data_IF_180277134055
#
_entry.id   IF_180277134055
#
_cell.length_a   1.000
_cell.length_b   1.000
_cell.length_c   1.000
_cell.angle_alpha   90.00
_cell.angle_beta   90.00
_cell.angle_gamma   90.00
#
_symmetry.space_group_name_H-M   'P 1'
#
loop_
_entity.id
_entity.type
_entity.pdbx_description
1 polymer ?
#
# COMPACT_ATOMS: atom_id res chain seq x y z
N UNK A 1 -6.27 -4.70 20.87
CA UNK A 1 -7.07 -3.72 19.68
C UNK A 1 -6.68 -4.14 18.21
N UNK A 2 -7.66 -3.36 17.48
CA UNK A 2 -7.16 -3.91 15.98
C UNK A 2 -5.81 -3.71 15.24
N UNK A 3 -5.63 -3.95 14.14
CA UNK A 3 -4.36 -3.74 13.68
C UNK A 3 -4.07 -3.81 11.99
N UNK A 4 -3.56 -3.08 11.49
CA UNK A 4 -3.56 -2.96 9.82
C UNK A 4 -1.72 -3.36 9.76
N UNK A 5 -1.10 -4.08 8.68
CA UNK A 5 -0.32 -4.32 8.28
C UNK A 5 -0.44 -3.22 6.27
N UNK A 6 0.67 -2.40 6.51
CA UNK A 6 0.78 -2.25 5.43
C UNK A 6 2.17 -2.64 5.09
N UNK A 7 1.78 -3.32 3.32
CA UNK A 7 2.88 -4.38 2.71
C UNK A 7 3.87 -3.06 1.73
N UNK A 8 4.80 -2.48 1.81
CA UNK A 8 5.07 -1.80 0.16
C UNK A 8 6.22 -2.16 -0.37
N UNK A 9 6.94 -1.59 -1.57
CA UNK A 9 7.37 -1.62 -2.07
C UNK A 9 8.90 -0.80 -1.62
N UNK A 10 8.55 0.93 -1.79
CA UNK A 10 9.60 1.90 -1.54
C UNK A 10 8.84 2.81 -0.76
N UNK A 11 9.97 4.09 0.10
CA UNK A 11 9.50 4.89 0.98
C UNK A 11 8.89 5.47 0.33
N UNK A 12 7.92 6.38 0.40
CA UNK A 12 6.37 7.12 -0.21
C UNK A 12 4.96 6.47 -0.67
N UNK A 13 5.47 4.98 -0.73
CA UNK A 13 4.15 3.97 -1.03
C UNK A 13 2.92 4.51 -0.52
N UNK A 14 3.18 4.33 0.97
CA UNK A 14 2.40 4.28 1.98
C UNK A 14 1.39 5.79 2.03
N UNK A 15 2.35 7.18 1.63
CA UNK A 15 2.17 8.58 1.57
C UNK A 15 1.09 8.57 0.53
N UNK A 16 1.61 7.90 -0.72
CA UNK A 16 0.85 8.25 -2.18
C UNK A 16 -0.94 7.28 -1.98
N UNK A 17 -0.34 6.37 -1.24
CA UNK A 17 -1.78 5.30 -1.90
C UNK A 17 -3.20 5.46 -0.20
N UNK A 18 -2.32 5.44 0.76
CA UNK A 18 -2.80 5.11 2.05
C UNK A 18 -3.18 6.10 3.15
N UNK A 19 -2.36 7.32 2.99
CA UNK A 19 -1.70 8.00 4.14
C UNK A 19 -3.37 8.29 4.62
N UNK A 20 -4.70 9.17 4.22
CA UNK A 20 -5.64 9.25 4.93
C UNK A 20 -6.33 8.16 5.41
N UNK A 21 -6.56 6.96 4.74
CA UNK A 21 -6.81 5.89 5.30
C UNK A 21 -6.04 5.35 6.37
N UNK A 22 -4.72 5.41 6.41
CA UNK A 22 -3.44 5.19 8.17
C UNK A 22 -4.17 6.19 9.27
N UNK A 23 -4.56 7.60 8.78
CA UNK A 23 -4.32 8.43 9.25
C UNK A 23 -6.33 8.05 10.03
N UNK A 24 -6.99 7.82 9.83
CA UNK A 24 -8.26 7.59 9.82
C UNK A 24 -8.62 6.72 10.76
N UNK A 25 -7.90 5.39 10.43
CA UNK A 25 -7.75 3.78 11.05
C UNK A 25 -6.99 4.56 12.38
N UNK A 26 -5.68 5.10 12.43
CA UNK A 26 -5.20 5.46 13.95
C UNK A 26 -5.98 6.59 14.66
N UNK A 27 -6.53 7.03 14.20
CA UNK A 27 -7.87 8.51 14.72
C UNK A 27 -9.13 7.08 15.28
N UNK A 28 -9.57 6.24 14.43
CA UNK A 28 -10.31 5.21 15.53
C UNK A 28 -9.46 4.29 16.25
N UNK A 29 -8.47 4.24 16.92
CA UNK A 29 -7.48 3.59 17.60
C UNK A 29 -7.08 2.17 17.29
N UNK A 30 -6.89 1.76 15.69
CA UNK A 30 -6.48 0.82 15.16
C UNK A 30 -4.54 1.43 15.17
N UNK A 31 -4.28 0.15 15.19
CA UNK A 31 -2.78 0.27 15.38
C UNK A 31 -1.94 -0.43 13.97
N UNK A 32 -1.38 0.52 12.99
CA UNK A 32 -0.65 0.43 11.75
C UNK A 32 0.67 0.15 11.82
N UNK A 33 1.46 -0.72 11.76
CA UNK A 33 2.30 -1.20 11.17
C UNK A 33 2.97 -1.57 9.22
N UNK A 34 4.05 -1.04 9.05
CA UNK A 34 4.41 -0.78 7.71
C UNK A 34 5.46 -1.33 7.74
N UNK A 35 5.33 -2.58 6.55
CA UNK A 35 7.14 -3.19 6.04
C UNK A 35 7.33 -2.52 4.71
N UNK A 36 8.46 -2.23 4.57
CA UNK A 36 9.00 -1.53 3.38
C UNK A 36 9.97 -2.19 2.58
N UNK A 37 9.72 -2.79 1.43
CA UNK A 37 10.75 -3.87 0.97
C UNK A 37 12.26 -3.41 0.49
N UNK A 38 12.35 -2.37 0.32
CA UNK A 38 13.52 -1.68 0.09
C UNK A 38 14.08 -0.14 0.36
N UNK A 39 14.88 0.49 0.52
CA UNK A 39 15.21 1.95 0.88
C UNK A 39 14.96 2.84 -0.65
N UNK A 40 14.73 1.99 -1.98
CA UNK A 40 14.39 3.10 -2.47
C UNK A 40 15.59 3.73 -3.45
N UNK A 41 16.87 2.80 -3.53
CA UNK A 41 17.75 3.71 -3.78
C UNK A 41 18.25 4.02 -4.68
N UNK A 42 17.45 3.68 -5.84
CA UNK A 42 17.50 3.94 -7.08
C UNK A 42 16.27 5.22 -7.95
N UNK A 43 15.57 5.45 -6.66
CA UNK A 43 14.97 6.98 -6.98
C UNK A 43 15.15 8.23 -7.57
N UNK A 44 14.57 8.93 -7.79
CA UNK A 44 14.98 10.63 -8.14
C UNK A 44 16.09 10.90 -7.09
N UNK A 45 16.47 11.78 -7.20
CA UNK A 45 17.74 12.37 -6.55
C UNK A 45 16.98 13.58 -6.11
N UNK A 46 16.13 13.80 -6.59
CA UNK A 46 15.77 15.47 -6.61
C UNK A 46 16.84 16.38 -6.15
N UNK A 47 16.30 17.29 -4.59
CA UNK A 47 17.19 18.63 -4.69
C UNK A 47 18.77 17.39 -4.18
N UNK A 48 19.20 16.43 -4.32
CA UNK A 48 20.36 15.66 -3.75
C UNK A 48 20.95 15.00 -4.86
N UNK A 49 21.09 15.79 -5.57
CA UNK A 49 21.74 15.50 -7.44
C UNK A 49 22.78 14.76 -6.90
N UNK A 50 23.89 14.95 -6.01
CA UNK A 50 25.34 14.34 -5.67
C UNK A 50 24.93 13.00 -5.00
N UNK A 51 23.92 12.29 -4.84
CA UNK A 51 24.01 11.75 -3.39
C UNK A 51 24.16 10.34 -4.13
N UNK A 52 24.81 8.98 -4.09
CA UNK A 52 24.93 7.97 -4.06
C UNK A 52 23.95 7.34 -4.10
N UNK A 53 23.92 6.09 -4.76
CA UNK A 53 22.04 5.22 -4.34
C UNK A 53 22.48 4.88 -2.95
N UNK A 54 23.17 4.11 -2.27
CA UNK A 54 23.17 3.91 -0.43
C UNK A 54 23.36 4.96 -0.08
N UNK A 55 23.53 6.32 0.05
CA UNK A 55 23.34 7.96 0.34
C UNK A 55 21.68 8.39 0.06
N UNK A 56 21.10 8.15 -0.81
CA UNK A 56 20.25 8.35 -1.42
C UNK A 56 18.81 6.99 -0.26
N UNK A 57 19.16 5.80 -0.45
CA UNK A 57 18.93 4.94 0.63
C UNK A 57 18.45 5.26 1.96
N UNK A 58 19.62 6.01 2.41
CA UNK A 58 19.78 6.29 4.27
C UNK A 58 18.78 7.61 3.78
N UNK A 59 18.74 8.42 3.17
CA UNK A 59 17.88 9.52 3.08
C UNK A 59 16.14 9.27 3.19
N UNK A 60 16.27 8.21 2.09
CA UNK A 60 14.45 8.31 1.76
C UNK A 60 13.98 7.00 3.11
N UNK A 61 15.19 6.26 3.50
CA UNK A 61 14.56 5.80 5.17
C UNK A 61 14.09 6.85 5.71
N UNK A 62 15.02 7.75 6.48
CA UNK A 62 14.67 9.10 7.41
C UNK A 62 13.34 9.60 6.96
N UNK A 63 13.24 9.88 5.84
CA UNK A 63 11.68 10.32 5.18
C UNK A 63 10.69 9.84 5.13
N UNK A 64 11.05 8.14 4.60
CA UNK A 64 9.48 7.51 5.14
C UNK A 64 9.61 7.28 7.35
N UNK A 65 10.13 7.07 8.11
CA UNK A 65 10.23 7.54 9.21
C UNK A 65 9.15 8.34 9.69
N UNK A 66 9.95 9.83 8.93
CA UNK A 66 9.35 10.56 9.61
C UNK A 66 8.06 11.12 8.78
N UNK A 67 7.71 10.67 7.88
CA UNK A 67 5.94 10.44 6.80
C UNK A 67 5.28 9.63 8.28
N UNK A 68 6.11 7.83 8.85
CA UNK A 68 5.26 7.38 9.58
C UNK A 68 5.00 7.76 10.79
N UNK A 69 5.64 8.95 11.36
CA UNK A 69 5.74 9.70 13.10
C UNK A 69 4.45 10.58 12.44
N UNK A 70 4.33 11.25 11.60
CA UNK A 70 3.06 12.02 10.61
C UNK A 70 1.82 11.65 10.63
N UNK A 71 1.99 9.83 9.89
CA UNK A 71 0.33 9.04 9.66
C UNK A 71 0.09 8.59 11.23
N UNK A 72 1.06 8.63 11.89
CA UNK A 72 0.60 7.52 13.08
C UNK A 72 1.04 6.10 13.14
N UNK A 73 1.79 5.87 12.65
CA UNK A 73 2.32 4.37 11.99
C UNK A 73 3.25 4.12 12.97
N UNK A 74 2.77 2.73 13.83
CA UNK A 74 3.64 2.76 15.39
C UNK A 74 4.61 2.11 14.91
N UNK A 75 5.33 0.83 14.07
CA UNK A 75 6.57 0.20 13.47
C UNK A 75 6.89 0.30 12.12
N UNK A 76 7.77 0.81 11.59
CA UNK A 76 8.48 0.46 10.37
C UNK A 76 9.57 -0.47 10.16
N UNK A 77 9.19 -1.55 9.20
CA UNK A 77 10.13 -2.15 9.06
C UNK A 77 11.27 -2.29 8.01
N UNK A 78 12.41 -2.20 7.68
CA UNK A 78 12.90 -2.39 5.87
C UNK A 78 13.09 -3.97 5.90
N UNK A 79 13.58 -4.30 4.67
CA UNK A 79 13.46 -5.95 4.44
C UNK A 79 14.99 -5.76 3.76
N UNK A 80 15.58 -4.41 3.34
CA UNK A 80 16.90 -4.07 2.88
C UNK A 80 17.11 -5.05 1.51
N UNK A 81 15.78 -5.17 0.59
CA UNK A 81 16.41 -5.63 -0.54
C UNK A 81 16.18 -4.76 -1.26
N UNK A 82 17.05 -4.48 -2.64
CA UNK A 82 17.57 -3.72 -3.52
C UNK A 82 16.31 -3.31 -4.29
N UNK A 83 16.45 -1.55 -4.38
CA UNK A 83 15.09 -0.79 -5.35
C UNK A 83 15.87 -1.66 -7.30
N UNK A 84 14.03 -2.01 -7.46
CA UNK A 84 14.28 -2.28 -8.78
C UNK A 84 14.91 -3.71 -9.06
N UNK A 85 15.19 -4.65 -8.18
CA UNK A 85 15.70 -6.13 -8.07
C UNK A 85 14.79 -7.02 -7.58
N UNK A 86 13.42 -7.07 -6.74
CA UNK A 86 12.48 -7.78 -6.46
C UNK A 86 12.04 -8.83 -7.22
N UNK A 87 11.99 -8.11 -8.60
CA UNK A 87 11.64 -9.84 -9.74
C UNK A 87 12.83 -10.68 -9.55
N UNK A 88 14.22 -10.46 -9.41
CA UNK A 88 15.10 -11.24 -9.42
C UNK A 88 15.48 -12.31 -8.60
N UNK A 89 14.88 -11.88 -7.13
CA UNK A 89 14.71 -13.06 -6.20
C UNK A 89 14.17 -14.09 -6.31
N UNK A 90 14.64 -15.26 -5.77
CA UNK A 90 14.28 -16.60 -6.03
C UNK A 90 12.89 -16.35 -5.46
N UNK A 91 12.40 -17.70 -5.98
CA UNK A 91 10.68 -18.04 -5.78
C UNK A 91 10.89 -18.76 -3.59
N UNK A 92 9.92 -18.14 -2.84
CA UNK A 92 9.41 -18.18 -1.72
C UNK A 92 10.33 -17.16 -1.28
N UNK A 93 11.46 -16.42 -1.27
CA UNK A 93 12.48 -15.60 -0.73
C UNK A 93 11.71 -14.56 0.08
N UNK A 94 11.07 -14.06 -0.85
CA UNK A 94 9.76 -12.54 -0.59
C UNK A 94 8.85 -12.88 0.17
N UNK A 95 8.41 -14.21 -0.66
CA UNK A 95 7.08 -14.59 0.17
C UNK A 95 6.82 -15.10 1.39
N UNK A 96 8.16 -16.10 2.01
CA UNK A 96 8.33 -16.32 3.34
C UNK A 96 9.01 -15.62 4.54
N UNK A 97 10.06 -14.27 4.05
CA UNK A 97 10.17 -13.12 4.95
C UNK A 97 8.88 -12.03 5.43
N UNK A 98 7.63 -12.31 4.11
CA UNK A 98 6.28 -11.35 4.15
C UNK A 98 5.89 -12.22 5.18
N UNK A 99 6.00 -14.08 4.72
CA UNK A 99 4.47 -14.11 6.00
C UNK A 99 5.33 -14.53 7.29
N UNK A 100 7.07 -14.03 7.77
CA UNK A 100 7.44 -14.29 9.09
C UNK A 100 6.47 -13.34 9.52
N UNK A 101 6.55 -11.83 8.68
CA UNK A 101 5.99 -10.36 9.15
C UNK A 101 4.75 -10.01 9.00
N UNK A 102 3.90 -11.15 8.81
CA UNK A 102 2.28 -10.81 8.62
C UNK A 102 1.88 -12.17 10.31
N UNK A 103 2.79 -12.74 10.07
CA UNK A 103 2.53 -14.20 11.77
C UNK A 103 2.95 -13.43 13.05
N UNK A 104 4.31 -13.06 12.72
CA UNK A 104 4.70 -11.40 14.22
C UNK A 104 3.97 -10.82 14.84
N UNK A 105 3.42 -9.70 13.14
CA UNK A 105 2.13 -8.67 13.15
C UNK A 105 0.82 -9.19 13.97
N UNK A 106 0.24 -10.25 13.74
CA UNK A 106 -1.12 -10.75 13.98
C UNK A 106 -2.19 -10.06 13.53
N UNK A 107 -2.03 -9.45 11.89
CA UNK A 107 -2.93 -7.86 11.04
C UNK A 107 -4.74 -8.76 11.49
N UNK A 108 -5.72 -7.91 11.90
CA UNK A 108 -6.82 -7.86 10.85
C UNK A 108 -7.10 -7.77 9.59
N UNK A 109 -6.17 -7.09 9.06
CA UNK A 109 -6.36 -6.26 8.03
C UNK A 109 -4.83 -6.32 7.51
N UNK A 110 -4.26 -6.54 6.63
CA UNK A 110 -3.10 -6.66 5.53
C UNK A 110 -3.40 -5.65 4.21
N UNK A 111 -2.93 -4.61 3.92
CA UNK A 111 -2.30 -3.48 2.60
C UNK A 111 -1.73 -3.59 1.94
N UNK A 112 -1.60 -3.92 0.66
CA UNK A 112 -0.46 -4.30 -0.47
C UNK A 112 -0.89 -3.36 -1.59
N UNK A 113 0.16 -3.31 -2.83
CA UNK A 113 -0.82 -2.92 -3.83
C UNK A 113 -1.77 -3.88 -4.66
N UNK A 114 -2.11 -3.42 -6.19
CA UNK A 114 -3.14 -3.74 -6.91
C UNK A 114 -2.11 -4.85 -7.75
N UNK A 115 -2.99 -5.85 -8.64
CA UNK A 115 -2.16 -6.77 -9.42
C UNK A 115 -1.09 -5.68 -10.65
N UNK A 116 -1.44 -4.48 -10.56
CA UNK A 116 -1.07 -3.91 -11.55
C UNK A 116 0.21 -2.92 -10.82
N UNK A 117 0.11 -3.33 -9.85
CA UNK A 117 1.20 -2.45 -9.20
C UNK A 117 0.84 -1.00 -8.78
N UNK A 118 -0.38 -0.77 -9.07
CA UNK A 118 -0.82 1.45 -9.15
C UNK A 118 -0.16 1.69 -10.58
N UNK A 119 1.31 1.99 -10.74
CA UNK A 119 1.73 2.33 -12.03
C UNK A 119 2.93 1.22 -12.65
N UNK A 120 2.27 0.06 -12.77
CA UNK A 120 2.98 -1.01 -13.28
C UNK A 120 4.51 -0.90 -13.03
N UNK A 121 4.98 -0.78 -12.28
CA UNK A 121 6.30 -0.77 -11.23
C UNK A 121 6.53 -2.23 -11.09
N UNK A 122 7.89 -3.14 -11.16
CA UNK A 122 8.10 -4.53 -11.08
C UNK A 122 7.88 -4.52 -10.23
N UNK A 123 8.36 -4.14 -8.83
CA UNK A 123 8.60 -3.93 -7.40
C UNK A 123 7.33 -4.59 -7.12
N UNK A 124 6.57 -3.22 -7.19
CA UNK A 124 4.99 -3.23 -6.76
C UNK A 124 4.21 -4.62 -7.08
N UNK A 125 4.30 -4.72 -8.58
CA UNK A 125 3.33 -6.31 -8.69
C UNK A 125 4.39 -7.33 -7.60
N UNK A 126 5.64 -7.67 -7.60
CA UNK A 126 6.20 -7.92 -7.10
C UNK A 126 6.06 -8.37 -5.29
N UNK A 127 5.77 -7.73 -4.97
CA UNK A 127 5.29 -7.15 -3.55
C UNK A 127 4.05 -7.81 -3.26
N UNK A 128 3.01 -7.63 -4.43
CA UNK A 128 1.76 -7.56 -4.06
C UNK A 128 1.56 -9.00 -4.60
N UNK A 129 2.22 -9.65 -5.26
CA UNK A 129 1.88 -11.26 -5.73
C UNK A 129 2.63 -11.68 -3.99
N UNK A 130 3.57 -11.18 -3.75
CA UNK A 130 4.29 -12.25 -2.69
C UNK A 130 3.63 -11.73 -1.15
N UNK A 131 3.45 -10.94 -1.21
CA UNK A 131 2.08 -10.18 0.15
C UNK A 131 0.84 -11.39 -0.20
N UNK A 132 0.55 -11.63 -1.07
CA UNK A 132 -0.87 -12.38 -1.29
C UNK A 132 -0.56 -13.90 -1.44
N UNK A 133 0.48 -14.21 -1.52
CA UNK A 133 1.06 -15.55 -1.62
C UNK A 133 0.85 -15.87 0.23
N UNK A 134 2.04 -14.67 0.99
CA UNK A 134 2.09 -15.01 2.39
C UNK A 134 0.63 -14.83 3.01
N UNK A 135 -0.10 -14.08 2.84
CA UNK A 135 -1.49 -14.06 3.63
C UNK A 135 -2.05 -14.80 3.43
N UNK A 136 -2.09 -15.83 2.22
CA UNK A 136 -2.99 -17.25 2.10
C UNK A 136 -2.57 -18.03 2.80
N UNK A 137 -1.34 -18.25 3.37
CA UNK A 137 -0.19 -19.00 4.12
C UNK A 137 -0.61 -18.63 6.21
N UNK A 138 -0.93 -17.30 6.40
CA UNK A 138 -1.40 -16.71 7.26
C UNK A 138 -2.58 -16.90 7.56
N UNK A 139 -3.82 -16.54 6.63
CA UNK A 139 -5.08 -16.76 6.63
C UNK A 139 -5.49 -18.77 7.12
N UNK A 140 -4.60 -19.17 6.32
CA UNK A 140 -4.76 -20.83 6.58
C UNK A 140 -4.53 -21.66 8.12
N UNK A 141 -3.29 -20.33 8.63
CA UNK A 141 -3.29 -21.17 9.95
C UNK A 141 -3.86 -20.20 10.75
N UNK A 142 -4.80 -19.16 10.87
CA UNK A 142 -5.65 -18.23 11.36
C UNK A 142 -6.49 -19.07 11.74
N UNK A 143 -7.16 -19.41 10.44
CA UNK A 143 -8.21 -20.84 10.38
C UNK A 143 -8.25 -22.32 11.14
N UNK A 144 -7.19 -22.89 10.87
CA UNK A 144 -6.65 -23.52 12.13
C UNK A 144 -6.34 -23.79 13.60
N UNK A 145 -6.27 -22.45 13.81
CA UNK A 145 -6.03 -21.55 15.55
C UNK A 145 -7.94 -21.76 15.64
N UNK A 146 -8.73 -21.02 15.00
CA UNK A 146 -10.19 -20.95 15.23
C UNK A 146 -10.46 -21.80 15.34
N UNK A 147 -10.84 -22.71 14.49
CA UNK A 147 -11.30 -24.37 14.73
C UNK A 147 -10.81 -24.68 15.99
N UNK A 148 -9.62 -25.01 16.53
CA UNK A 148 -9.31 -25.80 17.73
C UNK A 148 -9.63 -25.08 18.92
N UNK A 149 -10.07 -23.74 18.95
CA UNK A 149 -10.83 -23.23 20.10
C UNK A 149 -11.95 -22.98 19.81
N UNK A 150 -12.62 -23.65 19.26
CA UNK A 150 -14.09 -24.03 18.94
C UNK A 150 -14.80 -22.29 18.70
N UNK A 151 -14.11 -21.49 17.97
CA UNK A 151 -14.72 -19.91 18.35
C UNK A 151 -15.16 -20.33 16.74
N UNK A 152 -16.52 -19.96 16.79
CA UNK A 152 -17.78 -19.43 16.02
C UNK A 152 -17.83 -18.36 15.45
N UNK A 153 -16.67 -17.48 16.04
CA UNK A 153 -16.97 -15.91 15.41
C UNK A 153 -16.74 -15.75 14.34
N UNK A 154 -17.39 -15.85 13.08
CA UNK A 154 -17.94 -15.05 12.10
C UNK A 154 -17.12 -13.68 12.23
N UNK A 155 -15.97 -13.26 11.59
CA UNK A 155 -15.88 -11.81 11.49
C UNK A 155 -14.11 -11.83 12.15
N UNK A 156 -13.94 -12.91 12.74
CA UNK A 156 -12.51 -12.88 13.37
C UNK A 156 -11.19 -13.35 12.32
N UNK A 157 -11.59 -13.24 11.24
CA UNK A 157 -10.43 -13.80 9.67
C UNK A 157 -10.13 -12.67 9.40
N UNK A 158 -8.79 -12.76 9.18
CA UNK A 158 -7.86 -11.58 8.61
C UNK A 158 -8.22 -11.37 7.52
N UNK A 159 -8.50 -9.98 7.08
CA UNK A 159 -8.55 -9.39 5.35
C UNK A 159 -7.35 -9.23 4.50
N UNK A 160 -7.41 -9.56 3.41
CA UNK A 160 -6.12 -8.42 2.63
C UNK A 160 -6.73 -7.63 1.36
N UNK A 161 -6.94 -6.47 1.45
CA UNK A 161 -6.97 -5.39 0.87
C UNK A 161 -5.60 -5.32 -0.69
N UNK A 162 -6.50 -4.74 -1.43
CA UNK A 162 -5.35 -4.13 -2.78
C UNK A 162 -5.49 -2.17 -2.39
N UNK A 163 -4.42 -1.67 -2.38
CA UNK A 163 -4.41 -0.04 -2.83
C UNK A 163 -4.33 -0.04 -4.51
N UNK A 164 -5.30 0.21 -4.59
CA UNK A 164 -5.64 0.41 -6.19
C UNK A 164 -5.77 2.27 -6.52
N UNK A 165 -5.46 2.01 -7.62
CA UNK A 165 -6.25 3.73 -8.62
C UNK A 165 -7.21 3.03 -9.86
N UNK A 166 -8.82 3.54 -9.54
CA UNK A 166 -9.68 3.23 -9.92
C UNK A 166 -9.39 3.38 -11.74
N UNK A 167 -9.59 2.75 -12.66
CA UNK A 167 -9.32 3.13 -14.36
C UNK A 167 -9.84 4.35 -14.46
N UNK A 168 -11.03 4.97 -14.24
CA UNK A 168 -11.48 5.97 -14.61
C UNK A 168 -10.59 7.09 -13.96
N UNK A 169 -10.30 7.29 -13.21
CA UNK A 169 -9.23 8.41 -12.11
C UNK A 169 -7.97 8.06 -12.74
N UNK A 170 -7.63 6.68 -13.04
CA UNK A 170 -6.08 6.91 -14.19
C UNK A 170 -6.23 7.71 -15.45
N UNK A 171 -7.36 7.09 -16.11
CA UNK A 171 -7.92 8.20 -17.60
C UNK A 171 -7.90 9.55 -17.34
N UNK A 172 -8.74 10.10 -16.54
CA UNK A 172 -8.66 11.18 -16.06
C UNK A 172 -7.34 11.78 -15.70
N UNK A 173 -6.43 11.60 -14.56
CA UNK A 173 -5.03 12.19 -14.49
C UNK A 173 -3.87 11.91 -15.96
N UNK A 174 -4.36 10.79 -16.88
CA UNK A 174 -3.44 11.12 -18.05
C UNK A 174 -4.60 11.97 -19.02
N UNK A 175 -5.68 12.37 -18.62
CA UNK A 175 -6.13 13.50 -19.98
C UNK A 175 -5.31 14.69 -18.91
N UNK A 176 -5.32 15.25 -17.98
CA UNK A 176 -4.54 16.10 -16.94
C UNK A 176 -3.28 16.39 -17.19
N UNK A 177 -2.55 15.84 -17.94
CA UNK A 177 -0.82 15.60 -18.05
C UNK A 177 -0.39 15.20 -16.36
N UNK A 178 -1.18 14.79 -15.39
CA UNK A 178 -0.32 14.79 -14.36
C UNK A 178 -0.09 13.28 -14.31
N UNK A 179 -0.40 12.44 -14.99
CA UNK A 179 0.78 10.71 -14.89
C UNK A 179 0.64 10.53 -16.70
N UNK A 180 1.73 10.15 -16.69
CA UNK A 180 2.22 9.90 -18.23
C UNK A 180 0.99 8.42 -18.59
N UNK A 181 0.71 8.37 -20.06
CA UNK A 181 -0.15 7.18 -20.61
C UNK A 181 0.62 6.12 -20.41
N UNK A 182 1.91 5.44 -20.54
CA UNK A 182 2.39 4.82 -20.24
C UNK A 182 3.40 4.88 -18.93
N UNK A 183 3.98 3.90 -18.34
CA UNK A 183 4.92 3.57 -17.39
C UNK A 183 5.28 2.19 -17.37
N UNK A 184 6.68 2.19 -17.26
CA UNK A 184 7.49 0.56 -17.15
C UNK A 184 7.13 -0.11 -18.81
N UNK A 185 6.79 0.79 -19.99
CA UNK A 185 6.37 0.13 -20.94
C UNK A 185 5.33 -0.77 -21.23
N UNK A 186 4.30 -0.44 -20.66
CA UNK A 186 2.63 -0.67 -20.45
C UNK A 186 2.02 0.64 -20.20
N UNK A 187 1.02 0.73 -21.04
CA UNK A 187 -0.36 1.69 -20.61
C UNK A 187 -0.35 1.16 -19.13
N UNK A 188 -0.52 2.37 -18.69
CA UNK A 188 -1.13 2.68 -16.88
C UNK A 188 -2.71 3.11 -17.32
N UNK A 189 -3.25 2.12 -16.95
CA UNK A 189 -4.37 1.86 -16.83
C UNK A 189 -5.46 1.90 -15.95
N UNK A 190 -4.37 1.45 -14.60
CA UNK A 190 -5.09 0.96 -13.15
C UNK A 190 -6.07 0.47 -13.18
N UNK A 191 -6.84 -0.21 -12.34
CA UNK A 191 -7.92 -1.32 -11.64
C UNK A 191 -8.85 -0.88 -12.70
N UNK A 192 -9.76 -1.99 -13.07
CA UNK A 192 -11.36 -1.72 -13.39
C UNK A 192 -12.27 -1.66 -12.18
N UNK A 193 -13.07 0.47 -12.79
CA UNK A 193 -13.45 0.31 -11.66
C UNK A 193 -14.54 -0.78 -10.93
N UNK A 194 -15.56 -1.70 -11.36
CA UNK A 194 -16.34 -2.53 -11.05
C UNK A 194 -15.49 -3.69 -10.43
N UNK A 195 -14.31 -3.78 -9.99
CA UNK A 195 -13.63 -4.31 -9.26
C UNK A 195 -13.45 -3.66 -7.58
N UNK A 196 -13.61 -2.49 -7.71
CA UNK A 196 -13.49 -1.90 -6.29
C UNK A 196 -14.51 -2.18 -5.40
N UNK A 197 -13.72 -2.05 -3.94
CA UNK A 197 -15.31 -3.48 -2.87
C UNK A 197 -14.96 -2.18 -1.94
N UNK A 198 -14.27 -1.37 -1.73
CA UNK A 198 -14.00 0.03 -0.62
C UNK A 198 -13.84 1.08 -1.12
N UNK A 199 -14.28 2.05 -1.08
CA UNK A 199 -13.95 3.66 -0.82
C UNK A 199 -14.22 4.53 0.06
N UNK A 200 -12.77 4.64 0.64
CA UNK A 200 -12.37 5.45 2.28
C UNK A 200 -12.58 7.12 1.64
N UNK A 201 -13.60 7.35 2.39
CA UNK A 201 -13.73 8.87 2.28
C UNK A 201 -12.45 9.64 3.14
N UNK A 202 -11.81 10.10 3.21
CA UNK A 202 -9.96 10.70 3.57
C UNK A 202 -10.13 12.40 3.51
N UNK A 203 -10.98 12.86 3.01
CA UNK A 203 -11.56 14.41 2.79
C UNK A 203 -10.97 15.39 4.08
N UNK A 204 -11.67 14.53 5.42
CA UNK A 204 -11.23 15.35 6.65
C UNK A 204 -9.49 15.04 6.94
N UNK A 205 -8.87 14.10 6.51
CA UNK A 205 -7.19 13.78 6.42
C UNK A 205 -6.15 14.60 5.59
N UNK A 206 -6.74 15.12 4.25
CA UNK A 206 -5.62 16.18 3.41
C UNK A 206 -4.76 16.53 4.33
N UNK A 207 -5.10 17.34 5.46
CA UNK A 207 -3.60 18.04 6.07
C UNK A 207 -2.77 17.07 6.55
N UNK A 208 -2.94 15.83 7.15
CA UNK A 208 -2.34 14.88 7.52
C UNK A 208 -1.26 14.31 6.08
N UNK A 209 -1.90 13.66 5.32
CA UNK A 209 -2.19 13.66 3.90
C UNK A 209 -0.79 14.85 3.06
N UNK A 210 -0.99 15.54 3.37
CA UNK A 210 -0.02 16.53 3.02
C UNK A 210 1.55 16.66 3.71
N UNK A 211 1.20 16.61 4.80
CA UNK A 211 1.93 16.68 5.59
C UNK A 211 3.37 15.42 5.60
N UNK A 212 2.77 14.15 5.14
CA UNK A 212 2.93 13.05 5.21
C UNK A 212 4.09 13.39 3.74
N UNK A 213 3.07 13.24 2.90
CA UNK A 213 4.46 13.65 1.61
C UNK A 213 5.30 14.73 1.04
N UNK A 214 4.75 15.64 2.03
CA UNK A 214 6.15 16.54 2.17
C UNK A 214 7.95 15.64 2.83
N UNK A 215 7.20 15.05 3.66
CA UNK A 215 8.70 14.19 4.31
C UNK A 215 9.76 13.77 3.30
N UNK A 216 8.73 13.25 1.97
CA UNK A 216 9.60 12.42 1.14
C UNK A 216 10.17 13.96 -0.29
N UNK A 217 11.11 14.71 0.48
CA UNK A 217 11.73 15.66 -0.12
C UNK A 217 12.81 14.85 -1.41
N UNK A 218 13.49 13.98 -1.37
CA UNK A 218 14.30 13.28 -2.23
C UNK A 218 13.40 13.05 -3.15
N UNK A 219 11.97 12.63 -2.98
CA UNK A 219 10.88 12.61 -4.11
C UNK A 219 10.36 13.77 -4.69
N UNK A 220 10.87 14.90 -4.32
CA UNK A 220 9.60 16.31 -4.76
C UNK A 220 8.79 16.46 -5.74
N UNK A 221 9.34 15.88 -6.88
CA UNK A 221 8.98 16.18 -8.66
C UNK A 221 7.41 15.24 -8.50
N UNK A 222 7.62 14.10 -7.71
CA UNK A 222 6.09 13.57 -8.10
C UNK A 222 5.67 14.15 -6.49
N UNK A 223 5.59 14.27 -5.59
CA UNK A 223 5.00 15.10 -4.73
C UNK A 223 4.34 16.15 -4.70
N UNK A 224 5.37 17.19 -5.77
CA UNK A 224 4.47 18.41 -6.04
C UNK A 224 3.37 17.81 -7.28
N UNK A 225 3.71 17.09 -8.14
CA UNK A 225 2.58 16.60 -9.11
C UNK A 225 1.85 16.65 -8.35
N UNK A 226 1.63 15.65 -7.34
CA UNK A 226 0.29 14.90 -6.79
C UNK A 226 -0.15 16.28 -5.80
N UNK A 227 0.37 16.95 -5.41
CA UNK A 227 -0.39 18.46 -4.52
C UNK A 227 -0.30 18.95 -5.48
N UNK A 228 -0.65 19.35 -6.58
CA UNK A 228 -0.90 20.25 -7.21
C UNK A 228 -2.68 19.97 -7.46
N UNK A 229 -2.50 18.78 -7.41
CA UNK A 229 -4.43 18.07 -7.14
C UNK A 229 -5.16 17.68 -5.70
N UNK A 230 -4.15 18.37 -4.99
CA UNK A 230 -4.13 18.17 -3.57
C UNK A 230 -5.98 18.58 -3.29
N UNK A 231 -6.23 19.44 -3.99
CA UNK A 231 -8.02 19.74 -3.39
C UNK A 231 -8.91 19.30 -4.37
N UNK A 232 -8.56 18.46 -5.27
CA UNK A 232 -9.18 17.95 -6.61
C UNK A 232 -10.17 16.79 -5.32
N UNK A 233 -11.87 16.88 -5.82
CA UNK A 233 -12.33 16.07 -4.74
C UNK A 233 -11.69 14.31 -5.38
N UNK A 234 -11.26 14.12 -6.15
CA UNK A 234 -11.02 12.32 -6.39
C UNK A 234 -9.91 12.54 -5.64
N UNK A 235 -9.10 13.21 -4.72
CA UNK A 235 -8.30 12.79 -3.93
C UNK A 235 -8.66 12.96 -2.82
N UNK A 236 -10.00 12.93 -2.51
CA UNK A 236 -10.40 13.18 -1.27
C UNK A 236 -10.92 11.69 -0.75
N UNK A 237 -10.49 10.55 -1.60
CA UNK A 237 -10.93 9.21 -1.62
C UNK A 237 -9.65 8.04 -1.72
N UNK A 238 -9.60 6.88 -0.63
CA UNK A 238 -8.67 6.59 -1.39
C UNK A 238 -9.46 5.21 -1.44
N UNK A 239 -9.06 4.17 -2.52
CA UNK A 239 -9.89 3.18 -2.93
C UNK A 239 -9.16 1.72 -2.90
N UNK A 240 -9.75 0.46 -2.70
CA UNK A 240 -9.37 -0.39 -2.11
C UNK A 240 -10.16 -1.80 -3.12
N UNK A 241 -9.89 -2.67 -3.19
CA UNK A 241 -10.11 -4.07 -3.58
C UNK A 241 -10.11 -5.22 -2.63
N UNK A 242 -11.41 -5.73 -1.76
CA UNK A 242 -11.02 -6.96 -1.06
C UNK A 242 -10.81 -8.07 -1.93
N UNK A 243 -9.48 -8.31 -1.97
CA UNK A 243 -8.70 -9.57 -2.29
C UNK A 243 -9.13 -11.11 -1.65
N UNK A 244 -9.32 -10.66 -0.26
CA UNK A 244 -9.20 -12.15 0.26
C UNK A 244 -10.19 -11.71 1.83
N UNK A 245 -10.81 -12.32 2.31
CA UNK A 245 -11.44 -12.15 3.73
C UNK A 245 -10.93 -13.98 4.28
N UNK A 246 -10.01 -14.15 5.18
CA UNK A 246 -10.03 -15.50 5.40
C UNK A 246 -9.16 -16.50 4.10
N UNK A 247 -9.53 -17.56 4.28
CA UNK A 247 -8.79 -18.26 3.22
C UNK A 247 -9.89 -17.79 1.90
N UNK A 248 -10.83 -17.35 1.73
CA UNK A 248 -12.10 -16.92 0.89
C UNK A 248 -11.59 -15.86 -0.44
N UNK A 249 -11.22 -16.00 -1.57
CA UNK A 249 -11.28 -15.39 -2.39
C UNK A 249 -12.72 -14.06 -2.73
N UNK A 250 -12.35 -13.01 -2.51
CA UNK A 250 -13.57 -12.36 -2.79
C UNK A 250 -13.55 -11.40 -4.28
N UNK A 251 -15.17 -11.69 -4.70
CA UNK A 251 -14.99 -11.36 -6.13
C UNK A 251 -16.61 -10.41 -5.95
N UNK A 252 -16.17 -8.63 -7.00
CA UNK A 252 -17.72 -7.83 -7.02
C UNK A 252 -18.45 -8.67 -7.52
N UNK A 253 -19.88 -9.37 -7.23
CA UNK A 253 -20.83 -9.72 -7.69
C UNK A 253 -21.58 -8.27 -8.38
N UNK A 254 -22.31 -8.46 -9.63
CA UNK A 254 -23.42 -7.43 -9.62
C UNK A 254 -24.05 -6.44 -8.81
N UNK A 255 -24.58 -7.09 -7.90
CA UNK A 255 -25.47 -6.54 -6.88
C UNK A 255 -24.47 -6.01 -5.73
N UNK A 256 -23.37 -6.13 -5.36
CA UNK A 256 -22.31 -6.24 -3.94
C UNK A 256 -22.56 -4.72 -4.27
N UNK A 257 -22.38 -4.15 -2.86
CA UNK A 257 -22.41 -2.76 -2.61
C UNK A 257 -21.07 -2.31 -1.88
N UNK A 258 -20.34 -1.34 -2.41
CA UNK A 258 -19.48 -0.46 -2.48
C UNK A 258 -19.10 -0.31 -0.38
N UNK A 259 -18.06 -0.88 0.18
CA UNK A 259 -17.80 -0.28 1.29
C UNK A 259 -17.38 1.13 1.57
N UNK A 260 -17.76 1.72 2.50
CA UNK A 260 -17.26 3.23 2.95
C UNK A 260 -16.12 2.77 4.47
N UNK A 261 -15.53 1.61 4.84
CA UNK A 261 -15.01 1.10 5.34
C UNK A 261 -13.60 -0.16 4.94
N UNK A 262 -12.79 -0.11 5.49
CA UNK A 262 -12.14 -1.87 5.14
C UNK A 262 -12.59 -3.08 6.16
#
# INVERSE_FOLDING_TARGET
MKKILLVFAHPDDESFTTAGTVAKYVKAGWEVDLVCATRGEKGEVGLYVSATPAKLGEIRQKELEQAARKLGISNVTFLDYKDGELEELEYGELEDILYRKIEETVPDCVITFDTTGISNHPDHIKVCFATTYAFQKYAAWVGDQLQKIGSEQKGAEPKLYYACMPESLAAYLIKLKNIPDESFGRPWKGSLDKLITAVIDVGAYKSVRRRALQCHVSQQKDVSRFLSLANHPLLSREYFILRMHGTTEVFMGKNDRVSNRL
#
